data_IF_098827641974
#
_entry.id   IF_098827641974
#
_cell.length_a   1.000
_cell.length_b   1.000
_cell.length_c   1.000
_cell.angle_alpha   90.00
_cell.angle_beta   90.00
_cell.angle_gamma   90.00
#
_symmetry.space_group_name_H-M   'P 1'
#
loop_
_entity.id
_entity.type
_entity.pdbx_description
1 polymer ?
#
# COMPACT_ATOMS: atom_id res chain seq x y z
N UNK A 1 4.23 23.79 -2.69
CA UNK A 1 2.84 22.82 -3.01
C UNK A 1 3.58 21.79 -2.16
N UNK A 2 3.10 21.06 -0.70
CA UNK A 2 2.78 19.53 -0.31
C UNK A 2 1.75 19.48 -0.61
N UNK A 3 2.46 18.45 -1.57
CA UNK A 3 1.17 17.10 -2.07
C UNK A 3 1.17 16.32 -0.49
N UNK A 4 0.07 16.56 -0.12
CA UNK A 4 -0.13 15.67 0.90
C UNK A 4 -0.58 14.78 0.27
N UNK A 5 0.48 13.78 0.06
CA UNK A 5 0.01 11.96 -0.57
C UNK A 5 0.01 11.63 0.70
N UNK A 6 -1.20 11.55 1.43
CA UNK A 6 -1.20 11.10 3.13
C UNK A 6 -1.41 9.41 2.34
N UNK A 7 -0.72 8.78 2.58
CA UNK A 7 -0.30 7.51 2.57
C UNK A 7 -0.41 6.43 3.80
N UNK A 8 -0.88 5.35 4.20
CA UNK A 8 -1.48 4.57 5.09
C UNK A 8 -0.41 3.30 4.82
N UNK A 9 0.06 3.49 6.35
CA UNK A 9 1.35 2.41 6.47
C UNK A 9 0.45 0.81 7.25
N UNK A 10 0.70 0.03 6.07
CA UNK A 10 0.01 -1.66 6.91
C UNK A 10 1.42 -2.10 7.25
N UNK A 11 1.52 -2.89 8.38
CA UNK A 11 2.54 -3.65 8.56
C UNK A 11 1.35 -5.18 8.81
N UNK A 12 2.58 -6.37 8.24
CA UNK A 12 1.90 -7.63 8.21
C UNK A 12 3.34 -8.29 8.75
N UNK A 13 2.87 -9.14 9.20
CA UNK A 13 4.29 -10.58 9.77
C UNK A 13 4.17 -11.78 8.63
N UNK A 14 2.91 -11.81 8.06
CA UNK A 14 2.95 -12.45 6.56
C UNK A 14 3.34 -12.06 5.51
N UNK A 15 2.93 -12.96 4.47
CA UNK A 15 3.00 -12.73 3.29
C UNK A 15 2.37 -12.13 2.17
N UNK A 16 1.34 -12.07 2.88
CA UNK A 16 -0.25 -12.37 2.56
C UNK A 16 -1.25 -11.13 3.47
N UNK A 17 -1.37 -10.05 2.57
CA UNK A 17 -2.49 -9.30 3.57
C UNK A 17 -3.97 -8.86 2.24
N UNK A 18 -4.64 -8.78 3.69
CA UNK A 18 -6.39 -8.35 2.57
C UNK A 18 -6.40 -6.65 3.15
N UNK A 19 -6.60 -5.77 2.29
CA UNK A 19 -7.37 -4.29 2.28
C UNK A 19 -8.91 -4.39 2.46
N UNK A 20 -9.20 -3.47 3.35
CA UNK A 20 -10.76 -3.51 3.74
C UNK A 20 -10.99 -2.04 3.84
N UNK A 21 -12.37 -1.50 4.10
CA UNK A 21 -12.59 -0.16 3.87
C UNK A 21 -11.96 0.59 2.91
N UNK A 22 -11.64 -0.06 1.58
CA UNK A 22 -11.05 1.44 0.58
C UNK A 22 -12.66 1.47 0.14
N UNK A 23 -12.10 2.70 -0.34
CA UNK A 23 -13.48 3.94 -0.48
C UNK A 23 -13.98 3.42 -2.58
N UNK A 24 -15.22 3.29 -2.77
CA UNK A 24 -15.54 2.58 -3.59
C UNK A 24 -14.94 3.87 -5.45
N UNK A 25 -14.74 3.34 -6.18
CA UNK A 25 -14.43 4.49 -7.33
C UNK A 25 -13.26 5.24 -7.11
N UNK A 26 -12.20 4.45 -6.31
CA UNK A 26 -10.64 5.54 -6.00
C UNK A 26 -9.82 4.43 -6.35
N UNK A 27 -8.79 5.25 -6.95
CA UNK A 27 -7.53 4.84 -7.59
C UNK A 27 -6.50 4.54 -6.78
N UNK A 28 -6.20 3.44 -6.08
CA UNK A 28 -5.03 3.34 -4.96
C UNK A 28 -3.55 2.75 -5.10
N UNK A 29 -2.54 3.35 -4.45
CA UNK A 29 -1.41 3.18 -5.24
C UNK A 29 -0.46 2.19 -3.84
N UNK A 30 -0.61 0.52 -4.39
CA UNK A 30 0.43 0.50 -3.11
C UNK A 30 1.63 0.12 -3.90
N UNK A 31 2.85 -0.20 -2.70
CA UNK A 31 4.14 -0.59 -2.49
C UNK A 31 4.42 -1.31 -1.47
N UNK A 32 5.39 -2.37 -1.65
CA UNK A 32 5.70 -3.28 -0.31
C UNK A 32 6.90 -3.58 -0.19
N UNK A 33 7.02 -3.29 1.14
CA UNK A 33 8.98 -3.39 1.22
C UNK A 33 8.72 -4.44 2.77
N UNK A 34 9.80 -5.36 2.24
CA UNK A 34 10.02 -6.61 3.11
C UNK A 34 10.74 -5.58 4.31
N UNK A 35 10.94 -6.10 5.23
CA UNK A 35 11.37 -5.83 7.09
C UNK A 35 12.11 -7.03 7.73
N UNK A 36 13.83 -6.79 7.31
CA UNK A 36 14.47 -7.76 8.40
C UNK A 36 15.44 -7.13 9.39
N UNK A 37 16.24 -7.64 9.97
CA UNK A 37 17.10 -7.20 11.21
C UNK A 37 17.98 -6.54 11.38
N UNK A 38 18.49 -6.06 10.03
CA UNK A 38 19.20 -5.23 8.66
C UNK A 38 18.35 -4.06 8.47
N UNK A 39 17.21 -4.13 8.36
CA UNK A 39 16.26 -2.92 8.32
C UNK A 39 15.17 -3.51 6.86
N UNK A 40 14.65 -2.32 6.02
CA UNK A 40 13.65 -2.58 5.56
C UNK A 40 14.57 -2.78 4.01
N UNK A 41 14.24 -3.90 3.11
CA UNK A 41 14.61 -3.60 1.90
C UNK A 41 13.82 -2.51 0.93
N UNK A 42 14.54 -3.11 -0.57
CA UNK A 42 14.17 -2.09 -1.60
C UNK A 42 12.60 -2.03 -1.71
N UNK A 43 11.91 -1.18 -2.63
CA UNK A 43 9.97 -0.87 -2.79
C UNK A 43 9.92 -2.24 -3.77
N UNK A 44 8.64 -2.39 -3.98
CA UNK A 44 8.48 -3.21 -4.81
C UNK A 44 7.91 -2.28 -5.86
N UNK A 45 7.71 -2.74 -7.02
CA UNK A 45 7.03 -1.81 -8.22
C UNK A 45 5.64 -1.76 -7.40
N UNK A 46 5.73 0.19 -8.29
CA UNK A 46 4.00 0.53 -7.91
C UNK A 46 3.40 -0.46 -8.82
N UNK A 47 2.07 -0.49 -7.59
CA UNK A 47 0.37 -1.30 -8.29
C UNK A 47 -0.35 -0.58 -7.87
N UNK A 48 -0.80 -0.24 -8.54
CA UNK A 48 -2.40 0.73 -9.09
C UNK A 48 -3.22 -0.41 -9.23
N UNK A 49 -4.38 0.08 -8.52
CA UNK A 49 -5.70 -0.68 -8.27
C UNK A 49 -6.64 0.42 -8.26
N UNK A 50 -7.83 0.20 -8.92
CA UNK A 50 -9.05 0.84 -8.53
C UNK A 50 -10.34 0.16 -8.30
N UNK A 51 -10.72 0.61 -7.25
CA UNK A 51 -11.36 0.03 -6.47
C UNK A 51 -12.96 0.17 -7.45
N UNK A 52 -13.87 -0.93 -7.39
CA UNK A 52 -15.10 -1.00 -8.35
C UNK A 52 -16.28 0.11 -7.48
N UNK A 53 -17.28 0.75 -8.42
CA UNK A 53 -18.57 0.99 -7.81
C UNK A 53 -19.08 0.83 -7.05
N UNK A 54 -19.86 1.60 -6.12
CA UNK A 54 -20.95 0.95 -5.22
C UNK A 54 -22.22 0.05 -6.37
#
# INVERSE_FOLDING_TARGET
QEQETSYTILRSKGTNVTLNGLKPDTTYLLQIRARTAAGYGGSSRKFEFETSPD
#
